data_IF_763068168619
#
_entry.id   IF_763068168619
#
_cell.length_a   1.000
_cell.length_b   1.000
_cell.length_c   1.000
_cell.angle_alpha   90.00
_cell.angle_beta   90.00
_cell.angle_gamma   90.00
#
_symmetry.space_group_name_H-M   'P 1'
#
loop_
_entity.id
_entity.type
_entity.pdbx_description
1 polymer ?
#
# COMPACT_ATOMS: atom_id res chain seq x y z
N UNK A 1 4.41 -32.54 -59.12
CA UNK A 1 3.60 -31.96 -59.92
C UNK A 1 3.45 -30.48 -58.74
N UNK A 2 3.22 -29.49 -58.90
CA UNK A 2 3.74 -28.66 -60.21
C UNK A 2 4.28 -27.47 -59.78
N UNK A 3 5.27 -27.01 -60.03
CA UNK A 3 5.89 -26.48 -61.27
C UNK A 3 4.90 -25.12 -61.60
N UNK A 4 5.74 -23.62 -61.65
CA UNK A 4 5.66 -22.68 -62.69
C UNK A 4 5.44 -21.54 -61.81
N UNK A 5 5.82 -20.21 -61.71
CA UNK A 5 6.91 -19.54 -62.55
C UNK A 5 6.68 -18.33 -62.59
N UNK A 6 7.93 -17.36 -63.13
CA UNK A 6 7.76 -16.43 -63.54
C UNK A 6 7.22 -14.89 -62.89
N UNK A 7 8.44 -14.28 -62.44
CA UNK A 7 8.72 -13.21 -63.21
C UNK A 7 9.97 -12.23 -62.67
N UNK A 8 10.78 -12.19 -63.31
CA UNK A 8 12.06 -11.31 -63.19
C UNK A 8 11.36 -10.28 -63.97
N UNK A 9 11.31 -8.84 -63.69
CA UNK A 9 10.94 -7.56 -64.11
C UNK A 9 12.03 -6.31 -64.01
N UNK A 10 12.68 -6.58 -64.78
CA UNK A 10 13.60 -5.50 -65.02
C UNK A 10 13.19 -4.30 -65.42
N UNK A 11 13.06 -3.33 -64.24
CA UNK A 11 12.59 -1.78 -64.76
C UNK A 11 14.10 -0.59 -64.95
N UNK A 12 14.78 -0.34 -66.16
CA UNK A 12 15.36 0.36 -66.69
C UNK A 12 14.71 2.05 -66.43
N UNK A 13 14.97 2.81 -65.68
CA UNK A 13 14.45 4.40 -65.00
C UNK A 13 15.77 4.37 -65.88
N UNK A 14 15.24 5.73 -67.32
CA UNK A 14 15.81 6.25 -68.02
C UNK A 14 16.22 7.60 -67.31
N UNK A 15 16.95 8.36 -67.23
CA UNK A 15 17.17 9.51 -66.06
C UNK A 15 16.10 11.10 -66.62
N UNK A 16 16.43 11.80 -65.67
CA UNK A 16 15.98 13.30 -66.19
C UNK A 16 16.65 13.86 -64.82
N UNK A 17 18.20 14.67 -64.56
CA UNK A 17 18.41 15.31 -63.87
C UNK A 17 17.94 16.51 -64.32
N UNK A 18 16.86 16.64 -63.23
CA UNK A 18 16.20 17.88 -63.00
C UNK A 18 17.31 18.77 -61.80
N UNK A 19 17.92 19.39 -61.58
CA UNK A 19 18.30 20.46 -61.10
C UNK A 19 17.37 21.87 -60.59
N UNK A 20 16.49 21.81 -60.20
CA UNK A 20 15.10 22.20 -59.70
C UNK A 20 16.00 22.82 -58.32
N UNK A 21 16.53 24.06 -58.03
CA UNK A 21 16.69 24.76 -56.67
C UNK A 21 15.45 25.39 -56.26
N UNK A 22 15.08 24.13 -54.85
CA UNK A 22 14.04 24.09 -54.68
C UNK A 22 14.28 25.09 -53.84
N UNK A 23 13.30 26.48 -53.04
CA UNK A 23 13.38 27.54 -52.57
C UNK A 23 13.15 27.46 -50.97
N UNK A 24 13.98 27.09 -50.56
CA UNK A 24 13.95 26.56 -48.80
C UNK A 24 13.49 27.46 -48.08
N UNK A 25 12.41 28.43 -48.40
CA UNK A 25 11.90 29.73 -47.37
C UNK A 25 11.05 29.43 -46.64
N UNK A 26 9.88 28.42 -47.03
CA UNK A 26 8.77 27.71 -46.32
C UNK A 26 9.51 26.29 -45.44
N UNK A 27 10.24 25.90 -45.51
CA UNK A 27 10.83 24.43 -44.88
C UNK A 27 11.04 24.75 -43.24
N UNK A 28 11.17 25.90 -43.05
CA UNK A 28 11.80 25.98 -41.77
C UNK A 28 10.94 26.24 -40.58
N UNK A 29 9.74 26.65 -40.63
CA UNK A 29 8.45 27.08 -40.35
C UNK A 29 7.82 25.67 -40.44
N UNK A 30 7.92 24.53 -40.63
CA UNK A 30 7.04 23.40 -41.07
C UNK A 30 8.09 22.24 -40.19
N UNK A 31 9.43 22.22 -40.02
CA UNK A 31 10.21 21.90 -39.37
C UNK A 31 10.55 22.35 -38.07
N UNK A 32 9.98 23.48 -37.57
CA UNK A 32 9.79 24.39 -36.32
C UNK A 32 8.53 23.58 -35.56
N UNK A 33 7.36 23.42 -36.84
CA UNK A 33 6.24 23.10 -35.86
C UNK A 33 6.27 21.48 -35.59
N UNK A 34 6.72 20.36 -36.39
CA UNK A 34 7.31 19.37 -36.09
C UNK A 34 7.78 18.97 -34.64
N UNK A 35 8.92 19.81 -35.18
CA UNK A 35 9.40 19.91 -33.57
C UNK A 35 8.83 20.49 -31.93
N UNK A 36 8.07 21.29 -32.09
CA UNK A 36 6.96 21.13 -31.19
C UNK A 36 6.17 20.52 -31.03
N UNK A 37 5.24 19.84 -32.15
CA UNK A 37 4.97 18.43 -31.77
C UNK A 37 4.81 17.32 -31.72
N UNK A 38 6.46 16.63 -31.84
CA UNK A 38 7.20 15.85 -31.43
C UNK A 38 7.55 16.11 -29.80
N UNK A 39 7.88 17.32 -29.40
CA UNK A 39 8.36 17.71 -28.30
C UNK A 39 7.03 17.62 -26.68
N UNK A 40 6.11 18.20 -27.60
CA UNK A 40 4.34 18.06 -26.65
C UNK A 40 4.27 16.92 -26.62
N UNK A 41 4.19 15.90 -28.27
CA UNK A 41 3.93 14.17 -27.73
C UNK A 41 4.46 13.92 -26.39
N UNK A 42 6.37 13.83 -26.58
CA UNK A 42 7.08 13.38 -25.85
C UNK A 42 6.66 13.36 -23.75
N UNK A 43 6.29 14.74 -23.98
CA UNK A 43 5.72 15.26 -22.93
C UNK A 43 4.28 15.08 -22.23
N UNK A 44 3.63 15.13 -22.99
CA UNK A 44 2.43 13.96 -22.81
C UNK A 44 2.21 12.38 -22.62
N UNK A 45 3.47 11.80 -23.47
CA UNK A 45 3.64 10.14 -22.88
C UNK A 45 4.63 10.01 -21.57
N UNK A 46 4.61 11.37 -20.29
CA UNK A 46 5.25 10.99 -19.13
C UNK A 46 4.13 10.77 -18.22
N UNK A 47 3.11 10.03 -18.62
CA UNK A 47 1.81 10.47 -17.24
C UNK A 47 2.17 9.12 -16.76
N UNK A 48 2.86 8.27 -15.96
CA UNK A 48 3.43 6.97 -15.00
C UNK A 48 3.72 7.23 -13.63
N UNK A 49 4.54 7.89 -13.56
CA UNK A 49 5.24 8.21 -11.98
C UNK A 49 4.67 9.11 -11.02
N UNK A 50 3.64 9.67 -11.30
CA UNK A 50 2.84 9.90 -10.11
C UNK A 50 2.08 8.79 -9.74
N UNK A 51 2.74 7.88 -9.33
CA UNK A 51 2.12 7.52 -7.88
C UNK A 51 2.12 8.06 -6.81
N UNK A 52 0.62 8.38 -6.97
CA UNK A 52 0.08 8.93 -5.64
C UNK A 52 0.17 7.73 -4.45
N UNK A 53 1.26 7.96 -3.30
CA UNK A 53 1.65 6.66 -3.07
C UNK A 53 0.16 7.21 -2.31
N UNK A 54 -0.81 6.31 -2.26
CA UNK A 54 -2.27 6.04 -1.38
C UNK A 54 -2.00 5.57 0.09
N UNK A 55 -0.70 6.28 0.84
CA UNK A 55 -0.64 5.77 2.11
C UNK A 55 -1.61 5.69 3.12
N UNK A 56 -1.10 4.67 3.66
CA UNK A 56 -1.74 4.48 4.47
C UNK A 56 -1.85 4.99 6.07
N UNK A 57 -1.42 6.35 6.05
CA UNK A 57 -1.18 7.61 6.86
C UNK A 57 -1.99 7.95 7.94
N UNK A 58 -1.66 7.97 9.08
CA UNK A 58 -2.40 9.12 9.87
C UNK A 58 -2.85 10.16 9.15
N UNK A 59 -3.86 10.54 9.33
CA UNK A 59 -4.28 12.62 9.05
C UNK A 59 -3.81 13.25 9.36
N UNK A 60 -3.51 13.24 11.38
CA UNK A 60 -3.01 13.83 12.03
C UNK A 60 -2.39 12.62 12.83
N UNK A 61 -0.80 12.31 12.65
CA UNK A 61 -0.27 11.03 13.35
C UNK A 61 -0.53 11.42 14.88
N UNK A 62 -0.07 12.67 15.59
CA UNK A 62 0.59 13.46 16.77
C UNK A 62 -1.08 13.15 17.63
N UNK A 63 -1.99 14.23 16.47
CA UNK A 63 -3.15 13.97 18.27
C UNK A 63 -4.08 12.58 18.21
N UNK A 64 -3.71 11.61 16.91
CA UNK A 64 -4.33 10.35 16.77
C UNK A 64 -3.37 9.46 18.08
N UNK A 65 -2.19 9.46 17.83
CA UNK A 65 -1.45 8.58 18.89
C UNK A 65 -1.98 9.28 20.23
N UNK A 66 -1.94 10.48 20.23
CA UNK A 66 -2.30 11.24 21.79
C UNK A 66 -3.64 10.44 22.42
N UNK A 67 -4.22 10.74 20.98
CA UNK A 67 -5.75 10.30 21.44
C UNK A 67 -6.20 8.79 21.66
N UNK A 68 -5.15 7.89 21.22
CA UNK A 68 -5.17 6.36 21.36
C UNK A 68 -4.39 6.06 22.31
N UNK A 69 -3.57 6.69 22.44
CA UNK A 69 -2.48 6.16 23.47
C UNK A 69 -2.44 7.85 24.70
N UNK A 70 -2.80 7.97 25.28
CA UNK A 70 -2.93 9.08 26.59
C UNK A 70 -1.18 9.03 27.28
N UNK A 71 -1.34 8.15 27.60
CA UNK A 71 0.03 7.51 28.07
C UNK A 71 1.19 7.69 26.96
N UNK A 72 1.44 7.77 25.99
CA UNK A 72 2.29 8.23 24.66
C UNK A 72 3.56 9.52 25.46
N UNK A 73 4.31 9.07 24.96
CA UNK A 73 5.73 10.53 25.27
C UNK A 73 5.92 10.46 23.57
N UNK A 74 6.00 9.78 22.66
CA UNK A 74 6.23 9.60 21.51
C UNK A 74 5.74 8.70 20.34
N UNK A 75 5.68 8.77 19.14
CA UNK A 75 6.34 7.72 18.37
C UNK A 75 7.17 7.71 17.53
N UNK A 76 7.32 6.35 16.78
CA UNK A 76 8.49 6.13 15.46
C UNK A 76 7.74 5.79 14.80
N UNK A 77 7.75 6.29 13.17
CA UNK A 77 7.12 5.93 11.87
C UNK A 77 8.26 5.25 11.26
N UNK A 78 7.80 4.26 11.26
CA UNK A 78 8.69 3.14 9.92
C UNK A 78 7.50 2.49 8.77
N UNK A 79 8.32 1.95 7.87
CA UNK A 79 7.51 1.65 6.28
C UNK A 79 8.14 0.43 6.53
N UNK A 80 6.81 -0.56 6.22
CA UNK A 80 6.91 -2.44 6.12
C UNK A 80 6.62 -2.50 4.82
N UNK A 81 6.77 -3.24 3.85
CA UNK A 81 6.69 -4.32 2.57
C UNK A 81 6.66 -5.40 2.54
N UNK A 82 5.75 -6.32 2.30
CA UNK A 82 5.49 -7.73 1.73
C UNK A 82 6.72 -8.01 0.74
N UNK A 83 6.90 -7.34 0.40
CA UNK A 83 8.34 -7.54 -1.39
C UNK A 83 9.30 -7.52 -0.14
N UNK A 84 9.74 -6.59 0.60
CA UNK A 84 11.05 -6.43 1.37
C UNK A 84 11.18 -7.66 2.87
N UNK A 85 9.99 -7.89 3.06
CA UNK A 85 9.52 -8.93 4.19
C UNK A 85 9.97 -10.20 3.81
N UNK A 86 9.53 -10.74 2.90
CA UNK A 86 10.08 -12.09 2.09
C UNK A 86 9.11 -11.93 0.83
N UNK A 87 8.57 -11.21 0.11
CA UNK A 87 8.45 -11.43 -1.19
C UNK A 87 7.27 -12.06 -1.33
N UNK A 88 7.14 -12.91 -2.43
CA UNK A 88 5.71 -13.62 -3.20
C UNK A 88 5.59 -14.94 -2.06
N UNK A 89 6.76 -15.58 -1.51
CA UNK A 89 6.51 -16.32 -0.49
C UNK A 89 5.68 -16.18 0.57
N UNK A 90 6.06 -14.59 0.82
CA UNK A 90 5.30 -14.21 2.08
C UNK A 90 3.85 -13.77 2.14
N UNK A 91 3.65 -13.34 0.91
CA UNK A 91 2.52 -12.71 0.16
C UNK A 91 1.21 -13.74 0.19
N UNK A 92 1.84 -15.50 0.10
CA UNK A 92 1.07 -16.45 -0.13
C UNK A 92 0.43 -16.85 1.14
N UNK A 93 1.59 -16.75 2.11
CA UNK A 93 0.93 -16.96 3.55
C UNK A 93 0.03 -15.89 4.28
N UNK A 94 0.30 -14.74 3.55
CA UNK A 94 -0.69 -13.65 3.98
C UNK A 94 -2.32 -14.00 3.57
N UNK A 95 -2.30 -14.49 2.32
CA UNK A 95 -3.29 -14.78 1.68
C UNK A 95 -4.08 -16.10 2.06
N UNK A 96 -2.85 -16.97 2.26
CA UNK A 96 -3.56 -18.24 2.88
C UNK A 96 -4.08 -18.03 4.63
N UNK A 97 -3.81 -16.93 5.59
CA UNK A 97 -4.11 -16.68 6.65
C UNK A 97 -5.39 -15.72 6.33
N UNK A 98 -5.66 -15.21 5.19
CA UNK A 98 -6.95 -14.29 5.20
C UNK A 98 -7.83 -15.13 4.60
N UNK A 99 -7.20 -16.31 4.06
CA UNK A 99 -8.38 -17.39 3.25
C UNK A 99 -8.77 -16.02 2.01
N UNK A 100 -8.09 -15.35 1.27
CA UNK A 100 -8.26 -14.17 0.25
C UNK A 100 -7.49 -13.92 -0.44
N UNK A 101 -7.78 -13.37 -1.51
CA UNK A 101 -6.56 -12.80 -2.00
C UNK A 101 -6.47 -11.23 -1.77
N UNK A 102 -5.15 -10.60 -2.03
CA UNK A 102 -5.05 -9.12 -2.25
C UNK A 102 -5.00 -8.96 -3.77
N UNK A 103 -6.47 -8.13 -3.71
CA UNK A 103 -6.38 -7.32 -5.29
C UNK A 103 -6.91 -6.01 -5.11
N UNK A 104 -6.05 -5.48 -6.62
CA UNK A 104 -6.61 -4.31 -6.83
C UNK A 104 -5.23 -3.56 -6.30
N UNK A 105 -5.62 -2.16 -6.50
CA UNK A 105 -4.36 -1.12 -6.20
C UNK A 105 -3.60 -0.94 -5.15
N UNK A 106 -4.44 -1.13 -3.88
CA UNK A 106 -3.95 -1.20 -3.04
C UNK A 106 -3.36 -2.05 -1.89
N UNK A 107 -3.62 -3.19 -2.48
CA UNK A 107 -3.24 -4.75 -2.02
C UNK A 107 -1.65 -5.29 -2.95
N UNK A 108 -0.98 -4.65 -3.20
CA UNK A 108 0.38 -5.28 -4.55
C UNK A 108 1.13 -5.20 -3.81
N UNK A 109 2.53 -6.35 -4.05
CA UNK A 109 3.45 -6.53 -2.86
C UNK A 109 4.01 -5.48 -2.68
N UNK A 110 4.62 -4.56 -3.34
CA UNK A 110 5.18 -3.67 -3.08
C UNK A 110 4.62 -2.27 -2.52
N UNK A 111 3.12 -2.18 -2.52
CA UNK A 111 2.70 -1.11 -1.37
C UNK A 111 3.15 -1.47 -0.13
N UNK A 112 4.03 0.16 0.04
CA UNK A 112 4.32 0.38 1.68
C UNK A 112 3.01 0.00 2.86
N UNK A 113 3.51 -0.16 3.63
CA UNK A 113 2.53 0.07 5.04
C UNK A 113 3.21 1.01 6.06
N UNK A 114 2.75 1.99 6.59
CA UNK A 114 3.01 2.81 7.70
C UNK A 114 2.57 2.29 8.76
N UNK A 115 3.74 1.95 9.52
CA UNK A 115 3.39 1.81 11.05
C UNK A 115 3.71 2.30 11.84
N UNK A 116 3.08 3.09 13.34
CA UNK A 116 3.13 4.10 13.75
C UNK A 116 3.48 3.20 15.16
N UNK A 117 5.04 3.04 15.86
CA UNK A 117 5.99 2.43 17.25
C UNK A 117 5.37 3.57 18.15
N UNK A 118 4.37 2.90 18.98
CA UNK A 118 3.92 4.24 20.04
C UNK A 118 5.00 3.66 21.51
N UNK A 119 5.55 4.62 22.48
CA UNK A 119 6.51 4.79 23.26
C UNK A 119 5.88 5.26 24.50
N UNK A 120 6.13 4.94 25.45
CA UNK A 120 6.31 6.20 27.14
C UNK A 120 7.62 5.66 27.24
N UNK A 121 8.50 6.98 27.08
CA UNK A 121 9.83 6.99 27.34
C UNK A 121 10.81 5.80 26.77
N UNK A 122 11.26 4.91 26.86
CA UNK A 122 11.62 3.74 25.73
C UNK A 122 10.83 3.06 25.41
N UNK A 123 10.09 2.49 26.55
CA UNK A 123 9.20 1.43 26.22
C UNK A 123 8.38 1.05 25.02
N UNK A 124 8.16 0.23 24.52
CA UNK A 124 7.20 0.11 23.00
C UNK A 124 5.94 -0.45 23.59
N UNK A 125 4.67 0.62 23.55
CA UNK A 125 3.54 0.56 24.75
C UNK A 125 2.59 0.27 23.61
N UNK A 126 2.76 0.12 22.31
CA UNK A 126 1.70 -0.32 21.15
C UNK A 126 2.37 -0.25 19.96
N UNK A 127 1.12 -0.08 19.04
CA UNK A 127 1.60 -0.11 17.40
C UNK A 127 0.06 0.76 16.92
N UNK A 128 -0.11 1.61 15.83
CA UNK A 128 -0.66 1.76 15.27
C UNK A 128 -0.42 1.70 13.57
N UNK A 129 -1.70 0.97 12.85
CA UNK A 129 -0.84 0.67 11.69
C UNK A 129 -2.52 0.84 10.77
N UNK A 130 -2.58 1.14 9.03
CA UNK A 130 -3.42 1.73 8.87
C UNK A 130 -3.55 0.78 7.68
N UNK A 131 -4.90 -0.06 7.11
CA UNK A 131 -4.99 -0.37 5.65
C UNK A 131 -5.84 0.13 4.91
N UNK A 132 -5.82 0.33 4.09
CA UNK A 132 -6.84 0.40 2.72
C UNK A 132 -7.87 -0.94 2.26
N UNK A 133 -9.10 -0.86 2.25
CA UNK A 133 -10.30 -1.77 1.81
C UNK A 133 -10.98 -1.37 0.89
N UNK A 134 -11.22 -1.75 -0.28
CA UNK A 134 -12.23 -1.35 -1.63
C UNK A 134 -13.71 -2.03 -0.39
N UNK A 135 -14.62 -0.81 -0.52
CA UNK A 135 -15.80 -0.43 -0.07
C UNK A 135 -16.88 -0.25 -1.38
N UNK A 136 -18.51 -0.18 -1.10
CA UNK A 136 -19.25 -0.02 -2.19
C UNK A 136 -19.41 1.24 -2.70
N UNK A 137 -18.76 2.24 -2.33
CA UNK A 137 -18.48 3.68 -3.22
C UNK A 137 -16.93 4.06 -3.52
N UNK A 138 -15.82 3.19 -3.24
CA UNK A 138 -14.07 3.81 -3.09
C UNK A 138 -13.53 2.72 -2.00
N UNK A 139 -12.46 3.49 -1.79
CA UNK A 139 -11.76 3.17 -0.84
C UNK A 139 -12.38 3.53 0.77
N UNK A 140 -12.09 2.08 1.73
CA UNK A 140 -11.76 2.52 3.14
C UNK A 140 -10.64 2.47 3.88
N UNK A 141 -10.39 3.39 5.05
CA UNK A 141 -8.86 3.00 5.36
C UNK A 141 -9.91 2.81 7.06
N UNK A 142 -9.06 1.56 7.23
CA UNK A 142 -9.00 0.99 8.68
C UNK A 142 -7.89 1.06 9.35
N UNK A 143 -7.96 1.82 10.46
CA UNK A 143 -6.31 1.97 11.91
C UNK A 143 -7.09 1.31 12.67
N UNK A 144 -5.85 0.26 13.33
CA UNK A 144 -6.12 -0.10 14.52
C UNK A 144 -4.99 0.22 15.80
N UNK A 145 -5.11 0.65 16.58
CA UNK A 145 -4.40 0.92 17.88
C UNK A 145 -4.44 -0.66 18.57
N UNK A 146 -2.80 -1.15 18.53
CA UNK A 146 -2.67 -2.78 19.11
C UNK A 146 -1.87 -2.40 20.07
N UNK A 147 -2.11 -3.34 21.11
CA UNK A 147 -1.07 -3.59 22.35
C UNK A 147 0.02 -4.27 21.27
N UNK A 148 1.53 -4.48 22.24
CA UNK A 148 2.31 -5.27 21.85
C UNK A 148 2.57 -6.50 21.64
N UNK A 149 0.96 -7.31 22.22
CA UNK A 149 0.74 -8.18 22.22
C UNK A 149 -0.88 -8.63 20.89
N UNK A 150 -0.34 -7.84 19.72
CA UNK A 150 -1.72 -7.29 18.72
C UNK A 150 -2.82 -7.63 19.09
N UNK A 151 -3.60 -6.93 20.52
CA UNK A 151 -4.84 -6.84 20.57
C UNK A 151 -5.30 -5.54 20.33
N UNK A 152 -6.56 -5.16 20.08
CA UNK A 152 -7.00 -4.08 19.24
C UNK A 152 -7.33 -3.34 20.77
N UNK A 153 -6.83 -2.33 21.27
CA UNK A 153 -7.14 -1.33 21.76
C UNK A 153 -8.18 -0.15 21.16
N UNK A 154 -7.99 -0.06 20.11
CA UNK A 154 -8.68 0.97 19.33
C UNK A 154 -9.04 0.59 17.80
N UNK A 155 -10.22 1.52 17.66
CA UNK A 155 -10.67 0.96 15.97
C UNK A 155 -11.24 2.30 15.36
N UNK A 156 -10.45 2.76 14.60
CA UNK A 156 -11.44 3.86 13.65
C UNK A 156 -11.23 3.77 12.35
N UNK A 157 -12.05 4.75 11.42
CA UNK A 157 -12.61 4.88 10.08
C UNK A 157 -11.68 6.01 9.25
N UNK A 158 -10.73 6.09 9.17
CA UNK A 158 -10.61 7.71 8.99
C UNK A 158 -11.47 8.10 7.37
N UNK A 159 -11.21 6.79 6.43
CA UNK A 159 -11.73 7.00 5.03
C UNK A 159 -12.96 6.46 4.93
N UNK A 160 -14.01 6.95 4.84
CA UNK A 160 -15.18 5.95 4.39
C UNK A 160 -15.99 6.85 3.53
N UNK A 161 -16.55 6.30 1.87
CA UNK A 161 -17.90 7.28 1.13
C UNK A 161 -19.25 6.80 1.64
N UNK A 162 -20.07 6.84 1.76
CA UNK A 162 -21.66 6.86 1.69
C UNK A 162 -22.62 7.15 2.69
N UNK A 163 -23.70 6.82 2.47
CA UNK A 163 -24.25 7.78 3.37
C UNK A 163 -24.22 7.11 4.70
N UNK A 164 -23.82 5.75 4.89
CA UNK A 164 -23.76 5.16 5.92
C UNK A 164 -22.27 5.75 6.90
N UNK A 165 -21.76 6.48 6.28
CA UNK A 165 -19.95 6.46 7.09
C UNK A 165 -20.10 7.18 8.20
N UNK A 166 -21.23 7.85 8.44
CA UNK A 166 -21.01 8.39 9.70
C UNK A 166 -21.18 7.40 10.90
N UNK A 167 -21.85 6.25 10.56
CA UNK A 167 -22.22 5.25 11.38
C UNK A 167 -20.99 4.24 11.61
N UNK A 168 -20.17 3.96 10.59
CA UNK A 168 -19.34 3.27 10.40
C UNK A 168 -17.82 3.82 11.15
N UNK A 169 -18.27 5.83 11.32
CA UNK A 169 -16.74 6.45 12.11
C UNK A 169 -17.69 6.40 13.46
N UNK A 170 -18.41 5.79 14.16
CA UNK A 170 -19.30 5.97 15.52
C UNK A 170 -18.06 5.31 16.63
N UNK A 171 -17.72 6.18 17.88
CA UNK A 171 -17.25 5.71 18.49
C UNK A 171 -18.19 3.94 19.56
N UNK A 172 -19.20 3.86 18.88
CA UNK A 172 -19.55 3.24 19.55
C UNK A 172 -19.71 1.64 18.65
N UNK A 173 -19.60 2.06 17.41
CA UNK A 173 -19.33 1.25 16.21
C UNK A 173 -18.09 0.58 16.78
N UNK A 174 -16.93 1.66 17.04
CA UNK A 174 -15.39 1.08 17.33
C UNK A 174 -15.61 0.43 17.84
N UNK A 175 -15.78 0.42 19.29
CA UNK A 175 -15.91 -0.01 20.42
C UNK A 175 -15.86 -1.68 20.70
N UNK A 176 -16.53 -2.26 19.57
CA UNK A 176 -17.31 -3.54 19.42
C UNK A 176 -15.91 -4.12 19.54
N UNK A 177 -14.73 -3.77 18.50
CA UNK A 177 -13.52 -4.45 18.44
C UNK A 177 -12.68 -4.09 19.23
N UNK A 178 -12.83 -3.74 20.22
CA UNK A 178 -11.83 -3.43 21.52
C UNK A 178 -11.35 -4.97 22.30
N UNK A 179 -10.58 -5.53 22.40
CA UNK A 179 -10.19 -6.77 23.10
C UNK A 179 -9.58 -7.96 22.10
N UNK A 180 -10.15 -7.38 20.75
CA UNK A 180 -10.44 -8.87 19.92
C UNK A 180 -8.60 -8.58 18.88
N UNK A 181 -8.09 -9.96 18.93
CA UNK A 181 -6.91 -10.50 18.24
C UNK A 181 -6.90 -10.93 17.18
N UNK A 182 -6.12 -11.64 16.31
CA UNK A 182 -6.18 -12.38 15.34
C UNK A 182 -6.76 -13.62 15.18
N UNK A 183 -6.19 -14.18 16.31
CA UNK A 183 -7.40 -15.81 17.04
C UNK A 183 -9.03 -15.23 16.54
N UNK A 184 -9.45 -14.23 16.87
CA UNK A 184 -10.46 -14.25 17.13
C UNK A 184 -11.42 -14.12 15.68
N UNK A 185 -10.49 -13.93 14.93
CA UNK A 185 -10.88 -13.70 13.65
C UNK A 185 -10.87 -15.32 12.53
N UNK A 186 -10.15 -16.75 13.43
CA UNK A 186 -10.24 -17.88 12.66
C UNK A 186 -11.05 -18.31 12.32
N UNK A 187 -12.63 -18.27 12.98
CA UNK A 187 -13.68 -18.51 12.09
C UNK A 187 -14.07 -17.87 11.16
N UNK A 188 -13.98 -16.86 11.03
CA UNK A 188 -14.28 -16.08 10.10
C UNK A 188 -14.02 -16.25 8.44
N UNK A 189 -15.13 -16.15 7.93
CA UNK A 189 -15.05 -16.37 6.05
C UNK A 189 -14.81 -14.91 5.77
N UNK A 190 -13.69 -14.58 5.15
CA UNK A 190 -13.76 -13.12 4.59
C UNK A 190 -14.92 -12.93 3.26
N UNK A 191 -14.78 -13.89 2.39
CA UNK A 191 -15.86 -13.82 1.15
C UNK A 191 -17.15 -14.68 1.56
N UNK A 192 -17.73 -15.31 2.17
CA UNK A 192 -19.24 -15.13 2.20
C UNK A 192 -19.30 -14.13 3.59
N UNK A 193 -18.21 -13.57 4.52
CA UNK A 193 -19.00 -12.27 5.75
C UNK A 193 -19.81 -13.11 6.55
N UNK A 194 -19.54 -14.41 6.97
CA UNK A 194 -19.74 -15.18 8.12
C UNK A 194 -18.54 -15.62 8.89
N UNK A 195 -19.48 -16.49 10.05
CA UNK A 195 -18.16 -16.97 11.04
C UNK A 195 -18.72 -18.33 11.58
N UNK A 196 -18.05 -19.19 11.55
CA UNK A 196 -18.46 -20.65 11.59
C UNK A 196 -17.46 -21.61 12.40
N UNK A 197 -18.00 -22.14 14.01
CA UNK A 197 -19.39 -21.64 14.70
C UNK A 197 -19.06 -20.09 14.91
N UNK A 198 -20.17 -19.29 15.28
CA UNK A 198 -20.66 -18.00 15.61
C UNK A 198 -19.46 -17.77 16.90
N UNK A 199 -18.78 -16.81 17.04
CA UNK A 199 -17.69 -16.43 18.02
C UNK A 199 -17.93 -14.99 17.97
N UNK A 200 -16.64 -14.35 18.40
CA UNK A 200 -16.67 -13.21 18.41
C UNK A 200 -17.13 -11.97 17.37
N UNK A 201 -17.00 -12.49 15.78
CA UNK A 201 -17.24 -11.72 14.79
C UNK A 201 -18.56 -11.86 14.28
N UNK A 202 -19.09 -12.51 14.80
CA UNK A 202 -20.44 -12.66 14.80
C UNK A 202 -21.09 -11.81 15.33
N UNK A 203 -20.62 -11.02 16.68
CA UNK A 203 -21.57 -10.08 18.16
C UNK A 203 -20.96 -8.59 17.21
N UNK A 204 -20.53 -8.55 16.63
CA UNK A 204 -20.01 -7.38 15.95
C UNK A 204 -21.39 -6.43 15.33
N UNK A 205 -22.28 -6.01 15.55
CA UNK A 205 -23.83 -5.57 15.19
C UNK A 205 -22.88 -4.15 14.21
N UNK A 206 -23.77 -4.56 12.79
CA UNK A 206 -23.46 -3.85 12.01
C UNK A 206 -24.95 -2.42 11.74
N UNK A 207 -24.21 -1.21 12.33
CA UNK A 207 -25.29 -0.08 12.27
C UNK A 207 -25.60 0.28 11.41
N UNK A 208 -25.80 -0.04 10.24
CA UNK A 208 -25.79 0.28 8.85
C UNK A 208 -26.55 -1.00 8.20
N UNK A 209 -27.55 -2.11 8.18
CA UNK A 209 -27.96 -2.88 7.67
C UNK A 209 -27.92 -2.49 5.78
N UNK A 210 -27.87 -1.34 5.61
CA UNK A 210 -28.50 -0.75 4.06
C UNK A 210 -26.57 -1.28 3.34
N UNK A 211 -25.95 -0.66 4.50
CA UNK A 211 -24.42 -0.97 3.73
C UNK A 211 -23.88 -2.16 3.98
N UNK A 212 -24.43 -3.23 4.12
CA UNK A 212 -23.55 -4.85 4.34
C UNK A 212 -22.56 -4.93 3.61
N UNK A 213 -22.18 -4.78 2.47
CA UNK A 213 -21.02 -4.69 1.83
C UNK A 213 -19.43 -3.76 2.01
N UNK A 214 -20.18 -2.56 2.79
CA UNK A 214 -18.84 -1.64 3.35
C UNK A 214 -18.91 -2.20 4.60
N UNK A 215 -19.64 -3.06 5.98
CA UNK A 215 -19.56 -3.46 6.65
C UNK A 215 -18.23 -5.17 6.57
N UNK A 216 -18.73 -5.76 5.98
CA UNK A 216 -18.26 -7.24 5.19
C UNK A 216 -16.45 -6.45 4.86
N UNK A 217 -16.30 -5.42 4.36
CA UNK A 217 -15.35 -4.78 3.83
C UNK A 217 -14.35 -4.37 4.92
N UNK A 218 -14.95 -3.74 6.11
CA UNK A 218 -14.58 -3.22 7.57
C UNK A 218 -13.86 -4.41 8.14
N UNK A 219 -14.48 -5.59 8.25
CA UNK A 219 -14.25 -6.80 8.80
C UNK A 219 -13.00 -7.48 8.17
N UNK A 220 -12.91 -7.60 6.99
CA UNK A 220 -11.67 -7.83 6.06
C UNK A 220 -10.71 -7.42 5.93
N UNK A 221 -11.18 -6.02 6.51
CA UNK A 221 -9.57 -4.85 6.82
C UNK A 221 -9.44 -4.91 7.83
N UNK A 222 -9.68 -5.79 9.39
CA UNK A 222 -9.54 -5.22 10.57
C UNK A 222 -8.81 -7.02 10.42
N UNK A 223 -9.43 -8.12 9.99
CA UNK A 223 -8.49 -9.36 9.58
C UNK A 223 -7.18 -8.86 9.07
N UNK A 224 -6.97 -8.78 7.63
CA UNK A 224 -6.16 -8.27 7.25
C UNK A 224 -4.81 -7.16 7.56
N UNK A 225 -5.22 -6.31 8.78
CA UNK A 225 -4.39 -5.25 9.38
C UNK A 225 -3.70 -6.21 10.47
N UNK A 226 -4.73 -7.08 11.69
CA UNK A 226 -3.89 -7.55 11.88
C UNK A 226 -2.77 -8.97 11.89
N UNK A 227 -3.56 -10.00 10.23
CA UNK A 227 -1.99 -10.46 9.69
C UNK A 227 -1.05 -9.96 9.41
N UNK A 228 -0.95 -8.61 8.80
CA UNK A 228 -0.23 -7.77 8.23
C UNK A 228 0.84 -7.20 9.38
N UNK A 229 -0.05 -7.05 10.58
CA UNK A 229 0.80 -6.43 11.91
C UNK A 229 1.70 -8.18 12.50
N UNK A 230 0.67 -9.30 12.68
CA UNK A 230 1.55 -10.39 12.82
C UNK A 230 2.74 -10.64 12.16
N UNK A 231 2.66 -10.51 10.52
CA UNK A 231 3.72 -10.99 9.71
C UNK A 231 4.77 -10.11 9.66
N UNK A 232 4.74 -8.97 9.55
CA UNK A 232 5.71 -8.04 9.07
C UNK A 232 6.35 -6.91 10.50
N UNK A 233 5.39 -7.44 11.42
CA UNK A 233 5.82 -6.51 12.80
C UNK A 233 6.11 -7.79 14.22
N UNK A 234 5.14 -8.24 14.56
CA UNK A 234 5.30 -9.26 15.60
C UNK A 234 6.08 -10.33 15.38
N UNK A 235 6.67 -11.10 14.25
CA UNK A 235 7.07 -12.24 14.08
C UNK A 235 8.47 -11.94 13.73
N UNK A 236 8.35 -10.96 13.56
CA UNK A 236 10.45 -10.65 13.39
C UNK A 236 10.58 -10.08 14.78
N UNK A 237 9.71 -9.76 15.34
CA UNK A 237 10.50 -9.17 17.22
C UNK A 237 10.53 -10.42 17.78
N UNK A 238 10.16 -11.22 17.68
CA UNK A 238 10.23 -12.50 18.15
C UNK A 238 11.84 -13.71 17.73
N UNK A 239 12.35 -13.45 16.76
CA UNK A 239 13.68 -13.23 16.04
C UNK A 239 15.25 -12.83 16.29
N UNK A 240 15.21 -11.89 17.45
CA UNK A 240 16.30 -11.02 17.54
C UNK A 240 16.37 -10.66 19.16
N UNK A 241 17.23 -11.60 20.03
CA UNK A 241 18.15 -11.19 20.26
C UNK A 241 19.33 -12.22 20.15
N UNK A 242 19.03 -13.12 19.98
CA UNK A 242 19.79 -14.61 20.38
C UNK A 242 21.16 -14.92 18.81
N UNK A 243 20.59 -14.55 17.63
CA UNK A 243 20.20 -15.11 16.07
C UNK A 243 21.43 -14.10 15.30
N UNK A 244 21.72 -13.12 15.62
CA UNK A 244 22.26 -12.01 15.21
C UNK A 244 24.08 -12.02 15.80
N UNK A 245 24.48 -13.03 16.00
CA UNK A 245 25.96 -13.38 16.21
C UNK A 245 26.32 -14.13 14.92
N UNK A 246 26.01 -14.24 14.17
CA UNK A 246 26.63 -14.83 12.44
C UNK A 246 26.35 -13.20 11.38
N UNK A 247 25.77 -12.31 11.33
CA UNK A 247 25.95 -11.15 10.87
C UNK A 247 27.31 -10.10 11.12
N UNK A 248 28.15 -10.71 12.04
CA UNK A 248 29.44 -10.38 12.76
C UNK A 248 30.54 -10.75 11.34
N UNK A 249 30.40 -11.28 10.10
CA UNK A 249 31.10 -11.44 8.76
C UNK A 249 30.97 -11.14 7.59
N UNK A 250 30.07 -10.09 7.14
CA UNK A 250 29.70 -9.43 5.68
C UNK A 250 29.74 -8.20 6.25
N UNK A 251 30.18 -7.71 6.79
CA UNK A 251 30.32 -5.93 6.56
C UNK A 251 31.62 -5.37 7.29
N UNK A 252 32.64 -6.32 7.15
CA UNK A 252 33.81 -5.29 6.87
C UNK A 252 34.11 -5.07 5.53
N UNK A 253 33.78 -3.83 5.34
CA UNK A 253 34.69 -3.26 3.98
C UNK A 253 33.58 -2.45 3.48
N UNK A 254 33.20 -0.93 4.46
CA UNK A 254 33.61 0.28 3.26
C UNK A 254 33.64 1.31 4.23
N UNK A 255 34.81 2.23 4.07
CA UNK A 255 35.43 3.12 4.75
C UNK A 255 34.37 4.69 5.13
N UNK A 256 34.72 5.49 6.05
CA UNK A 256 33.91 6.32 6.89
C UNK A 256 33.24 7.74 5.80
N UNK A 257 32.64 8.20 5.61
CA UNK A 257 31.85 9.09 5.26
C UNK A 257 31.06 10.08 6.47
N UNK A 258 31.45 11.24 6.98
CA UNK A 258 30.91 11.92 7.96
C UNK A 258 30.08 12.68 7.73
N UNK A 259 28.66 12.70 8.28
CA UNK A 259 27.71 13.45 8.14
C UNK A 259 27.00 13.84 9.69
N UNK A 260 26.98 15.66 9.54
CA UNK A 260 25.80 16.64 10.94
C UNK A 260 24.99 15.65 11.29
N UNK A 261 24.87 15.81 12.38
CA UNK A 261 23.75 16.02 13.20
C UNK A 261 23.31 17.47 13.44
N UNK A 262 22.09 17.59 12.96
CA UNK A 262 21.02 18.96 13.11
C UNK A 262 19.92 18.80 14.37
N UNK A 263 20.16 19.28 15.49
CA UNK A 263 18.96 19.19 16.47
C UNK A 263 17.80 19.95 16.54
N UNK A 264 17.02 19.70 16.18
CA UNK A 264 16.19 20.65 16.07
C UNK A 264 15.54 21.02 17.89
N UNK A 265 16.10 21.90 18.72
CA UNK A 265 15.17 22.18 19.51
C UNK A 265 14.66 23.23 19.76
N UNK A 266 12.97 22.74 20.18
CA UNK A 266 12.01 24.48 19.81
C UNK A 266 11.77 24.46 21.70
N UNK A 267 12.03 25.72 21.70
CA UNK A 267 11.35 26.83 22.65
C UNK A 267 10.19 26.56 22.88
#
# INVERSE_FOLDING_TARGET
MDNMDRNNMIFRITGANVTGKVEKKGSRKILLAVAIILALTLVASWPALLQAAVGCDLNDPGRDVKLLFPESTGFRTFYVSVKDSGGQPLLEKIERALSDRFTGLYETIDVPYTVYEIYRGQEVIGYVHGVNQKGRYGGIQVFLALTPTGTIRGFYVQKITGRSARQFRSPEFGAQFSGLKLKDFSGYQVQAGVETPPGPISRIKNFAPEAEDDFRAILRAVKKNLILMDFLVFNLQEKSPGDAEISGLLSAGQPAGTSRLHSGESR
#
